data_IF_825669762568
#
_entry.id   IF_825669762568
#
_cell.length_a   1.000
_cell.length_b   1.000
_cell.length_c   1.000
_cell.angle_alpha   90.00
_cell.angle_beta   90.00
_cell.angle_gamma   90.00
#
_symmetry.space_group_name_H-M   'P 1'
#
loop_
_entity.id
_entity.type
_entity.pdbx_description
1 polymer ?
#
# COMPACT_ATOMS: atom_id res chain seq x y z
N UNK A 1 3.28 8.99 -1.35
CA UNK A 1 2.79 9.43 -2.34
C UNK A 1 3.21 9.03 -3.75
N UNK A 2 4.55 9.30 -4.12
CA UNK A 2 4.90 8.70 -5.04
C UNK A 2 4.65 7.14 -5.62
N UNK A 3 4.40 6.08 -5.22
CA UNK A 3 3.95 5.16 -5.08
C UNK A 3 2.44 5.09 -5.50
N UNK A 4 1.64 6.22 -5.06
CA UNK A 4 -0.08 6.12 -4.99
C UNK A 4 -0.15 6.97 -6.33
N UNK A 5 0.54 8.13 -6.46
CA UNK A 5 0.68 8.65 -8.00
C UNK A 5 1.00 7.44 -9.41
N UNK A 6 1.81 6.51 -9.21
CA UNK A 6 2.08 5.79 -10.25
C UNK A 6 0.83 4.79 -10.43
N UNK A 7 0.32 4.57 -9.62
CA UNK A 7 -0.78 3.70 -9.66
C UNK A 7 -2.01 4.57 -10.34
N UNK A 8 -2.29 5.83 -10.00
CA UNK A 8 -3.18 6.61 -10.39
C UNK A 8 -3.30 6.90 -11.82
N UNK A 9 -1.91 7.40 -12.56
CA UNK A 9 -1.45 7.65 -13.78
C UNK A 9 -1.35 6.03 -14.77
N UNK A 10 -1.90 4.71 -13.88
CA UNK A 10 -1.71 4.13 -14.96
C UNK A 10 -3.70 3.58 -15.19
N UNK A 11 -4.21 4.45 -14.49
CA UNK A 11 -5.96 4.49 -14.45
C UNK A 11 -6.24 4.03 -13.25
N UNK A 12 -5.08 3.43 -12.85
CA UNK A 12 -6.12 2.58 -11.25
C UNK A 12 -6.22 3.50 -10.05
N UNK A 13 -7.51 3.87 -9.77
CA UNK A 13 -8.09 5.06 -9.12
C UNK A 13 -9.16 4.64 -8.16
N UNK A 14 -9.37 3.50 -8.63
CA UNK A 14 -10.86 2.57 -7.53
C UNK A 14 -10.40 2.00 -7.07
N UNK A 15 -10.96 1.29 -5.28
CA UNK A 15 -10.29 0.70 -4.57
C UNK A 15 -10.05 1.13 -3.15
N UNK A 16 -8.77 0.57 -2.32
CA UNK A 16 -8.41 1.09 -1.22
C UNK A 16 -7.43 0.49 -1.06
N UNK A 17 -6.40 0.93 0.04
CA UNK A 17 -5.17 0.13 0.13
C UNK A 17 -5.55 -0.19 1.79
N UNK A 18 -4.99 -1.26 2.39
CA UNK A 18 -4.25 -1.54 3.70
C UNK A 18 -2.87 -0.84 3.78
N UNK A 19 -2.89 -0.26 4.80
CA UNK A 19 -1.13 0.55 4.86
C UNK A 19 -0.91 -0.51 6.34
N UNK A 20 0.55 -0.83 6.22
CA UNK A 20 1.16 -1.69 7.83
C UNK A 20 2.79 -1.38 7.54
N UNK A 21 3.47 -2.18 8.49
CA UNK A 21 4.62 -1.74 8.01
C UNK A 21 5.79 -1.05 9.28
N UNK A 22 6.67 -0.83 9.68
CA UNK A 22 7.45 -0.50 10.94
C UNK A 22 6.61 1.11 11.44
N UNK A 23 6.19 1.74 10.36
CA UNK A 23 5.31 3.25 10.70
C UNK A 23 4.48 2.98 11.45
N UNK A 24 3.60 1.99 11.58
CA UNK A 24 2.42 1.80 12.16
C UNK A 24 2.61 0.86 13.28
N UNK A 25 3.49 0.44 14.03
CA UNK A 25 3.98 -0.52 15.09
C UNK A 25 4.91 0.10 16.34
N UNK A 26 5.16 1.89 16.11
CA UNK A 26 5.45 2.03 17.14
C UNK A 26 7.07 1.98 17.58
N UNK A 27 7.72 1.34 16.75
CA UNK A 27 9.22 0.69 16.68
C UNK A 27 10.24 1.82 17.51
N UNK A 28 9.99 2.44 17.39
CA UNK A 28 11.13 3.80 18.43
C UNK A 28 11.02 3.64 19.48
N UNK A 29 10.01 3.60 20.09
CA UNK A 29 9.29 3.15 21.20
C UNK A 29 9.89 1.83 21.58
N UNK A 30 9.40 0.67 20.79
CA UNK A 30 9.20 -0.43 21.67
C UNK A 30 10.50 -1.48 20.99
N UNK A 31 11.73 -0.55 19.93
CA UNK A 31 12.54 -1.59 19.83
C UNK A 31 13.82 -0.15 19.22
N UNK A 32 13.53 0.94 20.21
CA UNK A 32 14.64 1.70 20.00
C UNK A 32 15.37 2.14 18.29
N UNK A 33 14.67 1.78 17.49
CA UNK A 33 14.59 2.23 16.11
C UNK A 33 14.21 2.60 15.24
N UNK A 34 14.81 3.63 13.89
CA UNK A 34 13.80 4.29 13.52
C UNK A 34 12.83 3.43 12.78
N UNK A 35 11.73 3.86 12.11
CA UNK A 35 10.86 2.92 11.21
C UNK A 35 11.85 3.16 9.54
N UNK A 36 11.23 2.10 9.07
CA UNK A 36 12.48 1.68 7.46
C UNK A 36 11.40 0.92 6.46
N UNK A 37 10.35 0.98 6.67
CA UNK A 37 9.49 -0.22 5.69
C UNK A 37 8.35 0.17 6.02
N UNK A 38 7.42 0.75 5.07
CA UNK A 38 6.23 0.62 4.47
C UNK A 38 5.61 -1.00 3.63
N UNK A 39 4.54 -1.35 4.38
CA UNK A 39 3.64 -2.32 3.62
C UNK A 39 2.13 -2.01 3.21
N UNK A 40 2.44 -2.37 1.68
CA UNK A 40 0.74 -1.84 1.25
C UNK A 40 0.05 -2.84 0.22
N UNK A 41 -1.03 -3.13 1.02
CA UNK A 41 -1.82 -4.26 -0.39
C UNK A 41 -2.61 -3.29 -0.74
N UNK A 42 -2.74 -3.09 -2.14
CA UNK A 42 -3.74 -2.47 -3.04
C UNK A 42 -5.03 -3.39 -3.07
N UNK A 43 -6.36 -2.99 -2.98
CA UNK A 43 -7.56 -3.87 -3.34
C UNK A 43 -7.71 -2.80 -4.56
N UNK A 44 -7.78 -3.28 -5.66
CA UNK A 44 -8.22 -2.34 -6.49
C UNK A 44 -9.06 -2.99 -7.84
N UNK A 45 -10.04 -1.76 -8.46
CA UNK A 45 -10.36 -2.13 -9.95
C UNK A 45 -9.93 -1.96 -10.64
N UNK A 46 -10.41 -2.26 -11.65
CA UNK A 46 -9.48 -2.54 -13.19
C UNK A 46 -10.28 -1.18 -13.46
N UNK A 47 -9.49 -0.48 -14.53
CA UNK A 47 -10.04 0.96 -15.65
C UNK A 47 -11.16 0.23 -16.30
N UNK A 48 -11.97 0.95 -16.39
CA UNK A 48 -13.67 0.69 -17.47
C UNK A 48 -12.59 0.38 -18.53
N UNK A 49 -12.84 -1.02 -19.22
CA UNK A 49 -12.55 -1.38 -20.98
C UNK A 49 -10.85 -2.09 -20.50
N UNK A 50 -10.13 -2.40 -19.88
CA UNK A 50 -8.95 -2.37 -19.30
C UNK A 50 -8.70 -3.93 -19.07
N UNK A 51 -8.60 -4.84 -19.19
CA UNK A 51 -8.04 -6.28 -18.53
C UNK A 51 -6.56 -5.95 -18.00
N UNK A 52 -6.36 -7.45 -16.97
CA UNK A 52 -4.91 -7.46 -16.48
C UNK A 52 -3.59 -7.41 -17.01
N UNK A 53 -3.65 -7.88 -18.19
CA UNK A 53 -3.08 -7.97 -18.98
C UNK A 53 -2.10 -6.42 -19.60
N UNK A 54 -3.40 -5.86 -20.18
CA UNK A 54 -3.34 -4.30 -20.61
C UNK A 54 -2.60 -3.64 -19.80
N UNK A 55 -3.24 -3.56 -18.28
CA UNK A 55 -2.29 -3.65 -16.97
C UNK A 55 -1.05 -3.35 -16.90
N UNK A 56 -0.72 -4.62 -16.97
CA UNK A 56 0.55 -5.11 -16.58
C UNK A 56 1.63 -4.39 -17.28
N UNK A 57 1.05 -4.33 -18.85
CA UNK A 57 2.06 -3.74 -19.56
C UNK A 57 1.98 -2.33 -19.32
N UNK A 58 1.17 -1.52 -19.05
CA UNK A 58 1.12 -0.12 -18.76
C UNK A 58 2.06 0.13 -17.23
N UNK A 59 2.36 -0.98 -16.45
CA UNK A 59 2.63 -0.93 -15.36
C UNK A 59 4.13 -2.42 -14.82
N UNK A 60 4.61 -2.70 -15.64
CA UNK A 60 5.58 -3.77 -15.03
C UNK A 60 6.52 -3.09 -13.82
N UNK A 61 6.94 -2.11 -13.70
CA UNK A 61 7.15 -1.21 -11.86
C UNK A 61 6.27 -1.95 -11.16
N UNK A 62 5.37 -2.01 -11.02
CA UNK A 62 3.84 -2.20 -9.92
C UNK A 62 3.66 -3.56 -10.01
N UNK A 63 3.93 -4.81 -11.11
CA UNK A 63 3.86 -5.96 -10.67
C UNK A 63 5.06 -6.91 -10.67
N UNK A 64 6.14 -6.05 -10.40
CA UNK A 64 7.77 -6.64 -10.21
C UNK A 64 7.92 -5.75 -8.90
N UNK A 65 7.82 -6.55 -7.62
CA UNK A 65 7.81 -6.26 -6.29
C UNK A 65 9.28 -5.68 -6.06
N UNK A 66 10.38 -6.24 -6.65
CA UNK A 66 11.53 -5.49 -6.14
C UNK A 66 11.86 -4.24 -6.69
N UNK A 67 11.18 -3.62 -7.92
CA UNK A 67 11.19 -2.53 -8.68
C UNK A 67 10.22 -1.78 -7.88
N UNK A 68 9.55 -1.98 -7.63
CA UNK A 68 8.45 -1.05 -6.13
C UNK A 68 9.55 -0.83 -5.55
N UNK A 69 9.87 -2.03 -4.48
CA UNK A 69 11.10 -1.40 -3.37
C UNK A 69 11.22 -0.80 -3.74
N UNK A 70 12.61 -0.90 -4.92
CA UNK A 70 13.82 -0.06 -4.84
C UNK A 70 13.18 1.28 -5.11
N UNK A 71 12.17 1.71 -5.94
CA UNK A 71 11.61 2.90 -6.83
C UNK A 71 11.12 3.64 -5.49
N UNK A 72 10.11 3.09 -4.85
CA UNK A 72 8.81 3.98 -3.88
C UNK A 72 9.64 3.47 -2.50
N UNK A 73 10.47 2.75 -2.00
CA UNK A 73 10.67 2.25 -0.72
C UNK A 73 9.27 1.82 -0.18
N UNK A 74 8.29 1.22 -0.82
CA UNK A 74 7.16 0.43 -0.55
C UNK A 74 7.35 -1.23 -0.70
N UNK A 75 6.95 -1.86 0.11
CA UNK A 75 6.86 -3.56 -0.24
C UNK A 75 5.24 -3.36 -1.04
N UNK A 76 4.87 -3.22 -2.09
CA UNK A 76 3.92 -2.89 -2.81
C UNK A 76 3.13 -4.78 -3.24
N UNK A 77 1.39 -4.52 -2.92
CA UNK A 77 0.96 -5.72 -3.57
C UNK A 77 -0.15 -5.34 -4.06
N UNK A 78 -0.88 -6.44 -4.93
CA UNK A 78 -1.90 -6.13 -5.65
C UNK A 78 -2.86 -6.76 -5.80
N UNK A 79 -4.15 -6.69 -5.23
CA UNK A 79 -5.39 -7.78 -5.30
C UNK A 79 -6.79 -7.13 -6.12
N UNK A 80 -6.76 -7.91 -6.72
CA UNK A 80 -7.77 -7.21 -8.01
C UNK A 80 -9.27 -7.66 -7.13
N UNK A 81 -10.17 -6.42 -7.04
CA UNK A 81 -11.36 -6.72 -6.48
C UNK A 81 -12.28 -7.58 -7.39
N UNK A 82 -12.42 -7.44 -8.40
CA UNK A 82 -12.91 -8.22 -9.39
C UNK A 82 -12.34 -10.10 -9.87
N UNK A 83 -11.72 -10.31 -9.08
CA UNK A 83 -11.38 -11.63 -9.38
C UNK A 83 -12.49 -12.51 -8.68
N UNK A 84 -12.62 -14.14 -8.49
CA UNK A 84 -13.11 -15.19 -8.20
C UNK A 84 -13.29 -14.58 -6.94
N UNK A 85 -14.74 -15.20 -6.33
CA UNK A 85 -15.10 -14.58 -5.11
C UNK A 85 -14.51 -15.34 -3.83
N UNK A 86 -13.95 -16.55 -4.35
CA UNK A 86 -13.25 -17.84 -3.18
C UNK A 86 -11.71 -17.21 -2.95
N UNK A 87 -11.44 -16.60 -4.43
CA UNK A 87 -9.94 -16.44 -4.52
C UNK A 87 -9.56 -15.26 -3.86
N UNK A 88 -10.99 -14.14 -3.79
CA UNK A 88 -10.40 -13.09 -3.33
C UNK A 88 -10.76 -13.26 -1.50
N UNK A 89 -11.63 -14.05 -1.53
CA UNK A 89 -12.00 -14.63 0.01
C UNK A 89 -10.09 -14.87 0.84
N UNK A 90 -10.16 -16.03 0.10
CA UNK A 90 -8.69 -16.19 0.75
C UNK A 90 -7.30 -15.20 0.21
N UNK A 91 -7.44 -14.34 0.04
CA UNK A 91 -6.05 -13.32 -0.37
C UNK A 91 -6.56 -12.39 1.03
N UNK A 92 -7.95 -12.02 1.31
CA UNK A 92 -8.43 -11.31 1.98
C UNK A 92 -7.72 -11.83 3.28
N UNK A 93 -8.42 -12.85 3.19
CA UNK A 93 -8.18 -13.96 4.87
C UNK A 93 -6.50 -13.79 5.30
N UNK A 94 -5.99 -14.51 3.88
CA UNK A 94 -3.93 -14.20 3.92
C UNK A 94 -3.52 -12.64 4.49
N UNK A 95 -3.93 -11.73 3.83
CA UNK A 95 -3.28 -10.24 4.03
C UNK A 95 -3.80 -9.91 5.63
N UNK A 96 -5.12 -10.68 6.03
CA UNK A 96 -5.71 -10.52 7.41
C UNK A 96 -4.80 -10.63 8.34
N UNK A 97 -4.65 -12.56 8.04
CA UNK A 97 -3.85 -12.96 9.18
C UNK A 97 -2.24 -12.42 9.00
N UNK A 98 -1.63 -12.12 7.92
CA UNK A 98 -0.01 -11.70 7.89
C UNK A 98 0.04 -10.54 9.22
N UNK A 99 -1.02 -9.47 8.38
CA UNK A 99 -0.76 -7.82 9.21
C UNK A 99 -1.52 -8.00 10.30
N UNK A 100 -2.21 -8.64 10.94
CA UNK A 100 -3.23 -8.38 12.34
C UNK A 100 -2.06 -8.87 13.37
N UNK A 101 -0.58 -9.37 12.74
CA UNK A 101 -0.24 -9.82 13.98
C UNK A 101 1.49 -9.29 13.87
N UNK A 102 2.27 -8.94 15.33
CA UNK A 102 3.32 -9.06 14.86
C UNK A 102 4.43 -10.20 15.13
N UNK A 103 5.58 -10.19 15.29
CA UNK A 103 6.50 -11.25 14.94
C UNK A 103 6.10 -12.12 16.10
N UNK A 104 6.17 -11.19 17.49
CA UNK A 104 5.96 -11.69 18.82
C UNK A 104 4.31 -12.57 19.33
N UNK A 105 3.58 -12.35 17.79
CA UNK A 105 1.95 -12.61 18.12
C UNK A 105 1.55 -12.03 19.19
N UNK A 106 1.88 -11.01 19.07
CA UNK A 106 0.79 -9.44 19.71
C UNK A 106 -0.01 -9.30 18.55
N UNK A 107 -1.24 -8.96 18.72
CA UNK A 107 -2.28 -8.52 17.95
C UNK A 107 -2.26 -7.35 17.83
N UNK A 108 -2.38 -6.59 16.40
CA UNK A 108 -2.22 -5.00 15.88
C UNK A 108 -3.03 -5.45 15.00
N UNK A 109 -3.37 -3.43 14.57
CA UNK A 109 -4.47 -3.43 13.59
C UNK A 109 -3.31 -3.11 12.21
N UNK A 110 -4.29 -2.26 11.35
CA UNK A 110 -3.45 -1.89 10.06
C UNK A 110 -4.35 -0.91 10.09
N UNK A 111 -3.89 0.55 8.70
CA UNK A 111 -5.00 1.44 8.21
C UNK A 111 -5.47 1.36 7.03
N UNK A 112 -7.15 1.44 6.73
CA UNK A 112 -7.25 1.40 5.50
C UNK A 112 -7.57 2.79 5.42
N UNK A 113 -7.06 3.29 3.80
CA UNK A 113 -7.23 4.19 3.05
C UNK A 113 -7.92 3.94 1.82
N UNK A 114 -8.73 5.18 1.24
CA UNK A 114 -9.54 5.21 -0.08
C UNK A 114 -7.79 5.30 -1.05
N UNK A 115 -8.55 4.75 -2.19
CA UNK A 115 -7.42 5.03 -2.88
C UNK A 115 -7.73 5.71 -3.84
N UNK A 116 -9.06 6.41 -3.96
CA UNK A 116 -9.35 7.90 -4.83
C UNK A 116 -8.40 8.61 -4.88
N UNK A 117 -8.19 9.39 -5.87
CA UNK A 117 -7.20 10.46 -5.22
C UNK A 117 -7.43 11.80 -4.96
N UNK A 118 -9.28 11.39 -4.47
CA UNK A 118 -9.23 13.02 -4.09
C UNK A 118 -8.90 14.06 -2.92
N UNK A 119 -8.20 13.16 -1.99
CA UNK A 119 -7.51 13.48 -1.05
C UNK A 119 -6.19 13.85 -0.89
N UNK A 120 -5.19 13.66 -1.97
CA UNK A 120 -4.15 13.64 -2.69
C UNK A 120 -3.23 14.51 -2.39
N UNK A 121 -3.80 15.77 -3.03
CA UNK A 121 -3.48 17.02 -2.60
C UNK A 121 -3.44 17.63 -1.52
N UNK A 122 -4.42 17.65 -0.57
CA UNK A 122 -4.85 17.86 0.60
C UNK A 122 -3.74 17.42 1.53
N UNK A 123 -3.82 16.17 1.56
CA UNK A 123 -2.22 15.22 2.06
C UNK A 123 -1.31 15.50 1.98
N UNK A 124 -0.87 15.78 0.26
CA UNK A 124 0.08 16.47 0.18
C UNK A 124 0.57 17.63 0.85
N UNK A 125 -0.77 18.83 0.85
CA UNK A 125 0.04 20.05 1.23
C UNK A 125 0.00 19.79 3.02
N UNK A 126 -0.53 19.05 3.47
CA UNK A 126 -0.25 18.86 5.28
C UNK A 126 0.74 18.43 5.54
N UNK A 127 0.98 17.35 4.27
CA UNK A 127 2.82 16.45 4.51
C UNK A 127 3.86 17.87 4.26
N UNK A 128 3.92 19.03 3.58
CA UNK A 128 4.65 20.16 3.37
C UNK A 128 4.75 21.00 4.42
N UNK A 129 3.68 21.40 5.11
CA UNK A 129 3.11 22.05 6.15
C UNK A 129 4.04 21.15 7.57
N UNK A 130 3.92 20.26 7.71
CA UNK A 130 4.44 19.29 9.18
C UNK A 130 6.36 19.68 8.72
N UNK A 131 6.33 20.53 10.18
CA UNK A 131 7.33 21.10 10.91
C UNK A 131 8.75 19.95 11.27
N UNK A 132 8.35 19.13 11.14
CA UNK A 132 8.90 17.72 12.00
C UNK A 132 9.70 16.94 10.10
N UNK A 133 11.43 17.00 10.32
CA UNK A 133 11.89 16.32 9.42
C UNK A 133 11.41 14.76 9.18
N UNK A 134 10.93 14.45 10.25
CA UNK A 134 10.65 12.62 10.53
C UNK A 134 12.36 12.31 10.75
N UNK A 135 12.24 10.98 11.20
CA UNK A 135 13.13 10.21 10.97
C UNK A 135 14.43 10.28 8.94
N UNK A 136 15.54 10.11 9.31
CA UNK A 136 16.07 10.37 8.55
C UNK A 136 15.94 8.47 7.97
N UNK A 137 16.16 8.23 6.82
CA UNK A 137 16.22 6.85 6.16
C UNK A 137 17.41 6.16 6.37
#
# INVERSE_FOLDING_TARGET
MRYRAALHESGVVQGFQWLDGSFLEHVEVLEGRAPNDLDVVTFYRLPAGVSQMQLATKLPALVDHDSVKGTFRVDGYLVHLGMDAERLTRQSAYWYSVWSHRRNQLWKGFVQVDLAPTEDTAAAATLASLTNPGGLP
#
